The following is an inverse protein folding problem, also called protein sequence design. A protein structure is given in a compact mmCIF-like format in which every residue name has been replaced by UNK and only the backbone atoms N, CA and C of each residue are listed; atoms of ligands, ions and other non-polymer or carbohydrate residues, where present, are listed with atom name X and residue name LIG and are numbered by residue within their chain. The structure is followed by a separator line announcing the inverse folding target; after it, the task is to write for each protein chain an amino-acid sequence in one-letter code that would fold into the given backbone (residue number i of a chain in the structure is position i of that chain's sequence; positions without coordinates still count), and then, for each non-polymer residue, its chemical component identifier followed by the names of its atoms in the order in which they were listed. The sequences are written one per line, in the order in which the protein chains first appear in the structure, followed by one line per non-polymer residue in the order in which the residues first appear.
data_IF_930586160307
#
_entry.id   IF_930586160307
#
_cell.length_a   1.000
_cell.length_b   1.000
_cell.length_c   1.000
_cell.angle_alpha   90.00
_cell.angle_beta   90.00
_cell.angle_gamma   90.00
#
_symmetry.space_group_name_H-M   'P 1'
#
loop_
_entity.id
_entity.type
_entity.pdbx_description
1 polymer ?
#
# COMPACT_ATOMS: atom_id res chain seq x y z
N UNK A 1 28.45 53.74 54.18
CA UNK A 1 27.94 53.32 55.28
C UNK A 1 26.85 52.58 54.22
N UNK A 2 26.63 51.34 55.47
CA UNK A 2 25.54 50.46 55.19
C UNK A 2 24.28 50.64 54.17
N UNK A 3 23.97 48.99 53.05
CA UNK A 3 23.76 47.99 53.66
C UNK A 3 22.06 47.69 53.19
N UNK A 4 21.29 47.00 52.86
CA UNK A 4 20.95 45.50 53.02
C UNK A 4 19.71 45.51 51.65
N UNK A 5 20.39 43.74 50.84
CA UNK A 5 19.17 42.89 50.97
C UNK A 5 18.35 42.43 49.94
N UNK A 6 18.56 41.64 49.17
CA UNK A 6 17.09 40.91 48.79
C UNK A 6 17.05 40.36 47.16
N UNK A 7 17.38 38.84 46.62
CA UNK A 7 17.32 38.60 45.65
C UNK A 7 15.77 37.94 45.02
N UNK A 8 15.30 38.24 43.63
CA UNK A 8 13.88 37.72 43.70
C UNK A 8 14.30 35.96 42.88
N UNK A 9 13.38 35.17 43.82
CA UNK A 9 13.23 33.96 43.35
C UNK A 9 13.23 33.17 42.30
N UNK A 10 14.06 32.28 41.94
CA UNK A 10 14.08 31.20 40.98
C UNK A 10 12.68 30.79 40.62
N UNK A 11 11.93 31.13 39.33
CA UNK A 11 11.19 29.89 39.01
C UNK A 11 11.40 28.53 38.62
N UNK A 12 10.68 27.38 39.48
CA UNK A 12 10.83 26.33 38.94
C UNK A 12 10.68 25.61 37.49
N UNK A 13 11.65 25.24 37.14
CA UNK A 13 11.43 24.52 35.23
C UNK A 13 11.06 23.11 35.93
N UNK A 14 10.04 22.89 35.78
CA UNK A 14 9.59 21.12 36.42
C UNK A 14 10.29 20.32 34.84
N UNK A 15 11.08 19.15 34.77
CA UNK A 15 11.85 18.51 34.49
C UNK A 15 10.81 17.64 33.05
N UNK A 16 11.22 17.78 31.84
CA UNK A 16 10.53 17.03 30.81
C UNK A 16 11.70 15.43 31.41
N UNK A 17 10.43 14.61 31.70
CA UNK A 17 10.81 13.37 31.13
C UNK A 17 10.49 13.13 29.80
N UNK A 18 12.22 12.41 29.48
CA UNK A 18 11.78 11.95 27.84
C UNK A 18 11.37 10.61 28.44
N UNK A 19 10.39 9.90 28.15
CA UNK A 19 9.25 8.77 27.81
C UNK A 19 9.93 8.35 26.90
N UNK A 20 11.09 7.43 26.48
CA UNK A 20 11.17 6.18 25.59
C UNK A 20 9.91 5.63 25.49
N UNK A 21 9.04 5.44 24.31
CA UNK A 21 8.21 4.70 24.33
C UNK A 21 8.63 3.12 22.87
N UNK A 22 9.56 2.04 23.51
CA UNK A 22 9.72 1.12 22.83
C UNK A 22 8.64 0.00 22.34
N UNK A 23 8.32 -0.44 21.01
CA UNK A 23 7.08 -1.36 21.21
C UNK A 23 7.65 -2.48 21.19
N UNK A 24 7.09 -3.48 21.69
CA UNK A 24 7.37 -5.07 22.48
C UNK A 24 8.13 -5.80 21.01
N UNK A 25 9.21 -6.07 21.87
CA UNK A 25 10.02 -7.24 20.89
C UNK A 25 10.71 -7.69 21.86
N UNK A 26 10.71 -9.03 21.74
CA UNK A 26 11.98 -9.49 22.72
C UNK A 26 11.92 -9.82 23.74
N UNK A 27 12.42 -10.79 24.67
CA UNK A 27 13.23 -10.86 25.82
C UNK A 27 14.56 -10.58 25.84
N UNK A 28 14.80 -8.93 26.82
CA UNK A 28 15.94 -8.51 26.76
C UNK A 28 17.04 -9.38 28.08
N UNK A 29 17.47 -10.19 27.53
CA UNK A 29 18.59 -10.80 28.51
C UNK A 29 19.99 -10.39 28.44
N UNK A 30 20.00 -9.55 29.30
CA UNK A 30 21.47 -9.02 30.23
C UNK A 30 21.46 -9.07 31.81
N UNK A 31 22.59 -9.88 32.06
CA UNK A 31 23.11 -9.85 33.44
C UNK A 31 23.01 -8.48 34.16
N UNK A 32 22.34 -8.96 35.45
CA UNK A 32 22.46 -7.46 36.68
C UNK A 32 23.54 -7.69 37.18
N UNK A 33 24.09 -6.46 36.77
CA UNK A 33 25.61 -6.56 37.86
C UNK A 33 25.02 -5.79 39.36
N UNK A 34 25.99 -5.46 40.20
CA UNK A 34 25.74 -5.11 41.44
C UNK A 34 25.37 -3.66 41.34
N UNK A 35 24.38 -3.16 42.39
CA UNK A 35 23.73 -1.83 42.71
C UNK A 35 25.01 -0.88 43.59
N UNK A 36 25.87 0.41 43.38
CA UNK A 36 26.59 0.48 44.02
C UNK A 36 27.41 1.89 43.31
N UNK A 37 26.85 3.20 44.25
CA UNK A 37 27.57 4.29 44.05
C UNK A 37 26.77 5.40 42.94
N UNK A 38 26.74 6.42 43.77
CA UNK A 38 26.01 7.80 43.32
C UNK A 38 26.96 8.64 42.53
N UNK A 39 27.07 8.65 41.63
CA UNK A 39 28.00 8.97 40.69
C UNK A 39 27.14 10.48 40.00
N UNK A 40 27.77 11.84 39.69
CA UNK A 40 26.60 13.20 39.29
C UNK A 40 26.02 12.35 37.49
N UNK A 41 25.19 12.50 37.37
CA UNK A 41 25.03 12.93 35.38
C UNK A 41 25.59 13.36 35.11
N UNK A 42 26.75 12.20 33.65
CA UNK A 42 26.73 13.14 32.62
C UNK A 42 26.00 13.32 31.63
N UNK A 43 25.93 14.25 30.48
CA UNK A 43 25.14 14.50 29.51
C UNK A 43 25.09 13.45 28.72
N UNK A 44 23.86 12.04 28.18
CA UNK A 44 24.40 11.41 27.21
C UNK A 44 24.75 12.31 25.97
N UNK A 45 25.71 12.43 25.36
CA UNK A 45 26.13 12.85 23.99
C UNK A 45 25.49 11.97 23.07
N UNK A 46 24.23 12.28 22.66
CA UNK A 46 23.98 10.66 21.04
C UNK A 46 24.59 10.92 20.32
N UNK A 47 25.93 10.21 20.38
CA UNK A 47 26.38 9.64 18.68
C UNK A 47 25.20 9.19 18.03
N UNK A 48 24.89 9.16 16.98
CA UNK A 48 24.35 8.37 16.13
C UNK A 48 24.80 7.75 15.55
N UNK A 49 24.75 6.08 16.12
CA UNK A 49 25.68 5.50 14.92
C UNK A 49 25.13 5.55 13.15
N UNK A 50 26.22 5.59 12.76
CA UNK A 50 26.11 5.16 11.59
C UNK A 50 25.88 4.17 10.77
N UNK A 51 24.49 3.87 10.05
CA UNK A 51 24.01 2.83 9.46
C UNK A 51 24.52 1.21 10.15
N UNK A 52 23.59 0.85 10.68
CA UNK A 52 24.66 -0.10 11.89
C UNK A 52 24.77 -1.51 10.14
N UNK A 53 26.09 -1.78 10.87
CA UNK A 53 26.82 -3.10 10.54
C UNK A 53 25.91 -4.18 11.20
N UNK A 54 25.16 -5.46 10.24
CA UNK A 54 24.74 -6.30 11.01
C UNK A 54 26.07 -7.02 11.30
N UNK A 55 26.04 -7.27 12.73
CA UNK A 55 27.30 -7.91 13.38
C UNK A 55 27.27 -9.21 13.02
N UNK A 56 28.42 -9.48 13.00
CA UNK A 56 28.80 -11.30 12.12
C UNK A 56 27.78 -12.27 12.68
N UNK A 57 26.76 -12.45 11.47
CA UNK A 57 25.78 -13.55 12.47
C UNK A 57 26.53 -14.65 12.99
N UNK A 58 26.66 -15.09 14.18
CA UNK A 58 27.02 -16.41 14.87
C UNK A 58 26.82 -17.34 14.19
N UNK A 59 27.71 -18.30 13.95
CA UNK A 59 27.90 -19.56 12.91
C UNK A 59 26.35 -20.40 12.77
N UNK A 60 26.07 -20.42 14.07
CA UNK A 60 25.35 -21.07 13.47
C UNK A 60 23.64 -20.52 13.72
N UNK A 61 23.69 -19.27 13.77
CA UNK A 61 22.25 -18.24 12.99
C UNK A 61 22.51 -18.33 11.64
N UNK A 62 23.97 -18.14 11.24
CA UNK A 62 24.01 -17.94 9.91
C UNK A 62 23.99 -19.42 8.95
N UNK A 63 24.49 -20.78 9.38
CA UNK A 63 23.74 -22.25 9.01
C UNK A 63 22.45 -22.54 9.12
N UNK A 64 21.50 -21.97 10.36
CA UNK A 64 19.99 -21.92 10.30
C UNK A 64 19.45 -21.20 8.97
N UNK A 65 19.90 -20.00 9.03
CA UNK A 65 19.05 -19.18 7.76
C UNK A 65 19.95 -19.79 6.32
N UNK A 66 20.67 -20.26 6.33
CA UNK A 66 21.32 -20.77 5.00
C UNK A 66 20.24 -22.12 4.40
N UNK A 67 19.78 -22.59 5.72
CA UNK A 67 18.50 -24.34 6.08
C UNK A 67 17.50 -23.38 5.55
N UNK A 68 17.24 -21.89 5.92
CA UNK A 68 16.00 -21.55 5.90
C UNK A 68 15.82 -21.21 4.46
N UNK A 69 16.89 -20.62 3.42
CA UNK A 69 17.02 -20.35 2.58
C UNK A 69 16.65 -20.95 1.63
N UNK A 70 17.64 -21.98 1.45
CA UNK A 70 17.33 -23.16 0.87
C UNK A 70 16.07 -23.92 0.53
N UNK A 71 15.43 -23.98 1.74
CA UNK A 71 13.69 -24.63 2.04
C UNK A 71 13.11 -23.68 1.18
N UNK A 72 13.16 -22.24 1.32
CA UNK A 72 12.05 -21.25 0.94
C UNK A 72 12.61 -20.95 -1.02
N UNK A 73 13.92 -21.19 -0.72
CA UNK A 73 14.36 -21.13 -2.50
C UNK A 73 13.62 -22.31 -3.43
N UNK A 74 13.65 -23.47 -3.06
CA UNK A 74 12.82 -24.65 -3.74
C UNK A 74 11.73 -24.36 -3.57
N UNK A 75 10.95 -23.81 -2.34
CA UNK A 75 9.34 -23.78 -2.94
C UNK A 75 9.01 -22.68 -3.50
N UNK A 76 9.88 -21.63 -3.80
CA UNK A 76 9.80 -20.17 -4.64
C UNK A 76 10.15 -20.54 -6.24
N UNK A 77 10.51 -21.98 -6.17
CA UNK A 77 10.59 -22.74 -8.09
C UNK A 77 9.56 -23.26 -7.87
N UNK A 78 8.31 -23.46 -7.25
CA UNK A 78 7.39 -24.32 -7.58
C UNK A 78 6.33 -24.04 -8.94
N UNK A 79 6.24 -24.35 -9.74
CA UNK A 79 4.96 -23.73 -10.78
C UNK A 79 3.59 -23.62 -9.67
N UNK A 80 2.86 -22.72 -10.36
CA UNK A 80 1.41 -22.22 -9.64
C UNK A 80 0.75 -22.39 -10.83
N UNK A 81 1.08 -21.26 -12.09
CA UNK A 81 -0.22 -21.76 -13.73
C UNK A 81 1.07 -21.09 -14.50
N UNK A 82 0.42 -20.78 -15.69
CA UNK A 82 0.33 -19.99 -16.46
C UNK A 82 -0.19 -18.42 -16.65
N UNK A 83 1.09 -17.57 -17.58
CA UNK A 83 0.65 -16.50 -17.97
C UNK A 83 0.58 -16.21 -19.17
N UNK A 84 -0.52 -16.35 -20.04
CA UNK A 84 -0.59 -16.02 -21.44
C UNK A 84 0.03 -15.07 -22.20
N UNK A 85 0.30 -13.90 -20.84
CA UNK A 85 0.78 -12.67 -21.36
C UNK A 85 1.69 -11.81 -20.06
N UNK A 86 2.82 -11.02 -20.57
CA UNK A 86 3.66 -10.57 -19.34
C UNK A 86 2.55 -9.78 -18.58
N UNK A 87 2.40 -9.66 -17.12
CA UNK A 87 1.74 -8.65 -16.05
C UNK A 87 2.24 -8.57 -15.63
N UNK A 88 2.31 -6.34 -16.58
CA UNK A 88 3.11 -5.87 -15.79
C UNK A 88 2.75 -5.02 -14.29
N UNK A 89 3.45 -5.13 -13.55
CA UNK A 89 3.73 -4.69 -12.14
C UNK A 89 4.67 -3.59 -11.64
N UNK A 90 5.75 -3.22 -13.07
CA UNK A 90 6.46 -2.11 -12.95
C UNK A 90 5.95 -0.95 -12.07
N UNK A 91 6.75 -0.74 -10.85
CA UNK A 91 6.55 0.36 -9.98
C UNK A 91 6.21 2.04 -10.74
N UNK A 92 6.65 2.38 -12.11
CA UNK A 92 7.06 3.56 -12.95
C UNK A 92 5.26 3.28 -13.62
N UNK A 93 5.00 2.33 -14.07
CA UNK A 93 3.83 2.20 -14.91
C UNK A 93 2.42 1.72 -13.60
N UNK A 94 2.48 0.82 -12.61
CA UNK A 94 1.47 0.18 -11.73
C UNK A 94 1.08 1.81 -11.45
N UNK A 95 1.97 2.28 -11.17
CA UNK A 95 1.58 3.86 -9.65
C UNK A 95 1.21 5.09 -10.86
N UNK A 96 1.32 5.14 -12.24
CA UNK A 96 1.19 6.36 -13.08
C UNK A 96 -0.24 6.49 -14.04
N UNK A 97 -0.33 5.35 -14.37
CA UNK A 97 -1.99 4.54 -15.33
C UNK A 97 -1.97 3.36 -15.25
N UNK A 98 -3.22 3.05 -16.33
CA UNK A 98 -3.75 1.62 -15.78
C UNK A 98 -2.64 0.42 -16.49
N UNK A 99 -2.60 -0.81 -15.63
CA UNK A 99 -1.87 -1.49 -16.41
C UNK A 99 -2.55 -2.89 -16.19
N UNK A 100 -2.24 -3.78 -17.08
CA UNK A 100 -2.93 -5.48 -17.22
C UNK A 100 -3.17 -6.03 -16.14
N UNK A 101 -1.70 -6.03 -15.74
CA UNK A 101 -2.23 -6.72 -14.59
C UNK A 101 -2.95 -6.59 -13.14
N UNK A 102 -3.18 -4.79 -12.94
CA UNK A 102 -4.20 -3.97 -12.09
C UNK A 102 -5.32 -4.79 -12.53
N UNK A 103 -5.75 -4.59 -13.67
CA UNK A 103 -7.09 -4.96 -14.52
C UNK A 103 -7.38 -6.18 -13.62
N UNK A 104 -6.68 -7.36 -14.24
CA UNK A 104 -6.88 -8.68 -13.91
C UNK A 104 -7.04 -9.31 -12.38
N UNK A 105 -6.21 -8.48 -11.55
CA UNK A 105 -6.57 -8.49 -10.20
C UNK A 105 -7.76 -7.76 -9.42
N UNK A 106 -8.15 -6.69 -10.26
CA UNK A 106 -9.65 -5.91 -10.18
C UNK A 106 -10.86 -7.30 -10.94
N UNK A 107 -10.15 -7.47 -11.62
CA UNK A 107 -11.54 -8.69 -12.31
C UNK A 107 -11.51 -9.71 -11.71
N UNK A 108 -10.69 -10.65 -10.86
CA UNK A 108 -10.82 -11.30 -10.22
C UNK A 108 -11.35 -11.61 -8.80
N UNK A 109 -10.77 -10.07 -8.18
CA UNK A 109 -12.04 -9.51 -7.09
C UNK A 109 -13.39 -9.80 -7.29
N UNK A 110 -14.16 -8.88 -8.59
CA UNK A 110 -14.88 -9.00 -8.97
C UNK A 110 -15.29 -10.23 -9.30
N UNK A 111 -14.89 -11.21 -9.63
CA UNK A 111 -15.23 -12.48 -10.00
C UNK A 111 -15.71 -13.25 -8.94
N UNK A 112 -14.91 -13.26 -7.73
CA UNK A 112 -14.88 -14.26 -7.08
C UNK A 112 -15.66 -13.78 -5.38
N UNK A 113 -15.76 -12.79 -5.53
CA UNK A 113 -16.75 -12.10 -4.31
C UNK A 113 -18.26 -11.38 -4.69
N UNK A 114 -18.56 -11.39 -5.91
CA UNK A 114 -19.60 -11.41 -6.21
C UNK A 114 -19.84 -9.55 -6.72
N UNK A 115 -19.24 -9.09 -6.72
CA UNK A 115 -18.77 -7.71 -7.03
C UNK A 115 -18.90 -6.64 -8.32
N UNK A 116 -19.55 -5.74 -8.08
CA UNK A 116 -19.32 -5.07 -9.62
C UNK A 116 -18.07 -4.25 -9.37
N UNK A 117 -17.89 -3.48 -8.93
CA UNK A 117 -16.92 -2.67 -8.53
C UNK A 117 -15.45 -3.33 -7.79
N UNK A 118 -14.52 -2.81 -8.53
CA UNK A 118 -13.34 -3.59 -7.47
C UNK A 118 -12.34 -2.53 -7.91
N UNK A 119 -11.32 -2.38 -6.41
CA UNK A 119 -10.54 -1.02 -6.11
C UNK A 119 -9.71 -1.42 -5.20
N UNK A 120 -7.94 -1.47 -6.53
CA UNK A 120 -6.56 -2.14 -5.28
C UNK A 120 -6.13 -0.51 -5.75
N UNK A 121 -5.12 -0.32 -4.77
CA UNK A 121 -4.04 0.54 -4.83
C UNK A 121 -3.09 -0.17 -5.04
N UNK A 122 -2.06 0.87 -6.22
CA UNK A 122 -1.20 0.12 -7.06
C UNK A 122 0.25 -0.47 -6.25
N UNK A 123 0.37 -0.15 -4.90
CA UNK A 123 0.88 -0.29 -3.95
C UNK A 123 1.31 -1.87 -3.63
N UNK A 124 0.35 -2.38 -3.48
CA UNK A 124 0.08 -3.78 -3.51
C UNK A 124 0.71 -4.45 -4.42
N UNK A 125 0.72 -4.05 -5.73
CA UNK A 125 2.04 -4.44 -6.87
C UNK A 125 2.96 -4.04 -7.25
N UNK A 126 3.99 -5.27 -6.67
CA UNK A 126 4.79 -4.80 -6.49
C UNK A 126 6.58 -5.32 -6.98
N UNK A 127 5.89 -6.11 -8.82
CA UNK A 127 6.83 -6.88 -9.68
C UNK A 127 5.60 -7.47 -11.06
N UNK A 128 6.58 -7.19 -12.04
CA UNK A 128 5.79 -7.51 -13.21
C UNK A 128 6.10 -9.28 -12.73
N UNK A 129 4.92 -9.94 -13.65
CA UNK A 129 5.39 -11.39 -14.02
C UNK A 129 5.29 -11.81 -15.26
N UNK A 130 6.63 -12.26 -15.77
CA UNK A 130 6.88 -12.49 -17.41
C UNK A 130 5.44 -13.62 -17.69
N UNK A 131 5.36 -13.57 -18.63
CA UNK A 131 4.27 -14.55 -19.48
C UNK A 131 5.50 -15.90 -19.37
N UNK A 132 4.85 -16.98 -19.32
CA UNK A 132 4.95 -18.30 -19.67
C UNK A 132 4.52 -19.14 -17.76
N UNK A 133 5.78 -19.81 -18.02
CA UNK A 133 5.52 -20.70 -16.28
C UNK A 133 5.39 -19.40 -15.13
N UNK A 134 4.56 -19.86 -14.41
CA UNK A 134 4.65 -18.67 -13.09
C UNK A 134 4.87 -19.25 -12.23
N UNK A 135 6.04 -18.92 -11.19
CA UNK A 135 6.27 -19.60 -10.14
C UNK A 135 5.77 -18.75 -8.81
N UNK A 136 5.71 -20.13 -7.65
CA UNK A 136 4.77 -19.39 -6.09
C UNK A 136 5.90 -18.23 -6.23
N UNK A 137 7.03 -17.95 -6.34
CA UNK A 137 8.28 -16.95 -5.80
C UNK A 137 7.62 -15.61 -6.44
N UNK A 138 8.00 -15.73 -7.61
CA UNK A 138 7.00 -14.54 -8.88
C UNK A 138 5.67 -13.88 -7.72
N UNK A 139 4.67 -14.81 -7.92
CA UNK A 139 3.53 -14.37 -7.02
C UNK A 139 3.65 -13.94 -5.92
N UNK A 140 4.59 -14.28 -4.43
CA UNK A 140 4.95 -13.53 -3.75
C UNK A 140 5.54 -12.27 -3.98
N UNK A 141 6.79 -12.28 -4.29
CA UNK A 141 7.43 -11.00 -4.81
C UNK A 141 6.66 -9.79 -5.72
N UNK A 142 5.54 -10.27 -6.71
CA UNK A 142 4.72 -9.80 -6.85
C UNK A 142 3.60 -8.88 -6.04
N UNK A 143 3.07 -9.57 -4.47
CA UNK A 143 1.68 -9.82 -3.94
C UNK A 143 2.89 -10.06 -2.53
N UNK A 144 3.41 -9.20 -2.06
CA UNK A 144 4.00 -9.60 -0.86
C UNK A 144 3.43 -9.42 0.33
N UNK A 145 2.18 -8.44 0.43
CA UNK A 145 1.34 -8.54 1.13
C UNK A 145 -0.17 -9.49 1.35
N UNK A 146 -0.34 -9.54 3.06
CA UNK A 146 -1.24 -10.14 3.30
C UNK A 146 -3.16 -9.74 3.93
N UNK A 147 -3.00 -8.23 3.30
CA UNK A 147 -3.92 -7.65 3.51
C UNK A 147 -5.10 -8.02 2.81
N UNK A 148 -6.01 -8.66 3.79
CA UNK A 148 -7.46 -9.54 3.66
C UNK A 148 -8.39 -8.60 2.38
N UNK A 149 -9.27 -9.25 1.67
CA UNK A 149 -10.26 -8.99 1.13
C UNK A 149 -11.04 -8.38 1.58
N UNK A 150 -11.63 -6.85 1.08
CA UNK A 150 -13.30 -6.58 2.03
C UNK A 150 -13.99 -6.17 0.79
N UNK A 151 -15.37 -6.53 1.34
CA UNK A 151 -16.64 -5.71 0.75
C UNK A 151 -17.17 -4.60 1.49
N UNK A 152 -16.93 -3.15 0.99
CA UNK A 152 -17.89 -2.02 1.61
C UNK A 152 -18.86 -1.30 0.69
N UNK A 153 -20.11 -1.29 1.36
CA UNK A 153 -21.06 -0.34 1.28
C UNK A 153 -20.89 1.11 1.17
N UNK A 154 -20.78 1.66 0.26
CA UNK A 154 -20.38 3.42 -0.42
C UNK A 154 -21.06 4.00 -0.83
N UNK A 155 -20.94 5.02 -0.26
CA UNK A 155 -21.86 6.22 -1.39
C UNK A 155 -20.96 7.07 -2.79
N UNK A 156 -21.45 7.13 -3.82
CA UNK A 156 -21.14 7.29 -4.79
C UNK A 156 -19.75 9.01 -4.66
N UNK A 157 -20.45 9.99 -3.89
CA UNK A 157 -19.61 10.36 -3.34
C UNK A 157 -17.85 10.34 -2.49
N UNK A 158 -18.27 8.96 -1.61
CA UNK A 158 -17.28 8.56 -1.31
C UNK A 158 -16.20 7.81 -2.30
N UNK A 159 -16.94 7.13 -3.47
CA UNK A 159 -16.30 6.79 -4.49
C UNK A 159 -15.13 7.61 -5.48
N UNK A 160 -15.91 8.66 -5.44
CA UNK A 160 -15.24 10.05 -6.52
C UNK A 160 -14.34 10.91 -5.18
N UNK A 161 -14.47 10.75 -3.99
CA UNK A 161 -13.29 11.61 -3.01
C UNK A 161 -12.34 9.97 -3.22
N UNK A 162 -12.70 8.77 -3.02
CA UNK A 162 -11.29 7.93 -3.51
C UNK A 162 -10.76 7.97 -5.07
N UNK A 163 -11.36 8.27 -6.13
CA UNK A 163 -11.09 8.49 -7.52
C UNK A 163 -10.15 9.98 -7.30
N UNK A 164 -10.50 10.56 -6.56
CA UNK A 164 -9.73 12.27 -6.65
C UNK A 164 -8.17 11.46 -5.68
N UNK A 165 -8.33 11.24 -5.01
CA UNK A 165 -7.06 9.99 -3.92
C UNK A 165 -6.43 9.83 -4.47
N UNK A 166 -6.65 9.05 -5.86
CA UNK A 166 -6.02 8.41 -6.24
C UNK A 166 -4.88 9.10 -7.15
N UNK A 167 -5.90 9.98 -7.74
CA UNK A 167 -5.11 11.01 -9.11
C UNK A 167 -4.46 11.86 -8.34
N UNK A 168 -3.97 12.32 -7.20
CA UNK A 168 -3.73 13.34 -6.42
C UNK A 168 -2.06 13.75 -6.07
N UNK A 169 -1.53 12.57 -6.66
CA UNK A 169 0.03 12.60 -7.27
C UNK A 169 0.17 12.12 -8.56
N UNK A 170 -0.92 12.33 -9.17
CA UNK A 170 -0.35 12.40 -10.85
C UNK A 170 0.66 13.42 -11.53
N UNK A 171 1.45 13.58 -12.16
CA UNK A 171 2.39 12.85 -12.57
C UNK A 171 3.10 11.51 -12.05
N UNK A 172 3.27 11.90 -11.02
CA UNK A 172 4.26 11.30 -9.93
C UNK A 172 4.00 9.79 -9.26
N UNK A 173 4.89 8.95 -9.29
CA UNK A 173 4.30 7.34 -8.96
C UNK A 173 4.03 7.57 -7.72
N UNK A 174 2.82 7.13 -7.26
CA UNK A 174 2.42 6.96 -5.99
C UNK A 174 1.49 5.43 -5.95
N UNK A 175 2.52 4.95 -4.56
CA UNK A 175 1.33 3.60 -4.46
C UNK A 175 -0.13 3.80 -4.35
N UNK A 176 -0.65 5.04 -3.92
CA UNK A 176 -2.11 4.99 -3.33
C UNK A 176 -2.82 5.04 -4.99
N UNK A 177 -2.01 5.10 -5.81
CA UNK A 177 -2.91 5.19 -7.91
C UNK A 177 -3.73 3.75 -7.52
N UNK A 178 -4.97 4.21 -7.50
CA UNK A 178 -5.82 2.70 -8.42
C UNK A 178 -6.11 1.89 -9.36
N UNK A 179 -5.65 0.79 -9.62
CA UNK A 179 -6.17 -0.01 -10.83
C UNK A 179 -7.67 -0.35 -10.33
N UNK A 180 -8.10 -1.21 -11.34
CA UNK A 180 -9.80 -0.68 -11.27
C UNK A 180 -9.97 -2.29 -11.98
N UNK A 181 -11.70 -2.40 -11.50
CA UNK A 181 -12.48 -2.98 -12.07
C UNK A 181 -14.06 -2.59 -11.67
N UNK A 182 -15.53 -2.30 -13.25
CA UNK A 182 -16.75 -2.28 -13.02
C UNK A 182 -16.81 -0.84 -13.49
N UNK A 183 -15.98 0.16 -13.84
CA UNK A 183 -15.95 1.41 -13.80
C UNK A 183 -14.86 1.58 -14.84
N UNK A 184 -14.89 3.11 -15.47
CA UNK A 184 -13.89 3.78 -16.45
C UNK A 184 -14.04 5.31 -15.68
N UNK A 185 -12.90 5.94 -15.56
CA UNK A 185 -12.37 6.86 -14.86
C UNK A 185 -11.65 7.90 -16.30
N UNK A 186 -12.34 8.99 -16.26
CA UNK A 186 -11.07 10.01 -16.50
C UNK A 186 -10.49 11.10 -15.63
N UNK A 187 -9.21 11.59 -15.68
CA UNK A 187 -8.11 12.30 -15.07
C UNK A 187 -8.07 13.12 -15.92
N UNK A 188 -8.02 14.58 -15.66
CA UNK A 188 -7.21 15.96 -15.99
C UNK A 188 -6.33 16.41 -15.05
N UNK A 189 -5.36 16.27 -15.87
CA UNK A 189 -3.93 16.50 -14.90
C UNK A 189 -3.93 18.48 -15.07
N UNK A 190 -4.50 18.81 -15.50
CA UNK A 190 -4.14 20.19 -15.52
C UNK A 190 -5.32 20.64 -14.74
N UNK A 191 -5.99 20.40 -14.08
CA UNK A 191 -6.56 20.37 -13.00
C UNK A 191 -5.93 20.22 -11.65
N UNK A 192 -5.90 20.85 -10.32
CA UNK A 192 -5.78 20.91 -9.12
C UNK A 192 -5.86 19.75 -8.62
N UNK A 193 -5.20 18.82 -7.47
CA UNK A 193 -5.17 17.89 -7.52
C UNK A 193 -6.93 17.65 -6.53
N UNK A 194 -6.90 16.85 -5.97
CA UNK A 194 -8.63 17.10 -5.95
C UNK A 194 -10.01 17.67 -6.60
N UNK A 195 -9.65 18.20 -7.69
CA UNK A 195 -10.57 18.43 -8.75
C UNK A 195 -9.77 17.86 -9.78
N UNK A 196 -9.80 17.33 -10.23
CA UNK A 196 -8.82 15.96 -11.68
C UNK A 196 -9.90 14.85 -12.20
N UNK A 197 -10.76 14.37 -11.29
CA UNK A 197 -11.88 13.78 -11.87
C UNK A 197 -13.01 14.17 -12.84
N UNK A 198 -12.68 13.94 -13.83
CA UNK A 198 -13.16 14.85 -15.29
C UNK A 198 -14.71 14.38 -15.45
N UNK A 199 -14.52 12.89 -15.69
CA UNK A 199 -16.10 11.83 -15.43
C UNK A 199 -15.36 10.59 -15.10
N UNK A 200 -16.58 9.32 -14.55
CA UNK A 200 -17.08 8.74 -13.67
C UNK A 200 -18.10 7.79 -14.64
N UNK A 201 -17.73 6.47 -15.15
CA UNK A 201 -18.82 5.80 -15.35
C UNK A 201 -18.76 4.52 -14.70
N UNK A 202 -19.90 3.85 -14.15
CA UNK A 202 -20.29 2.85 -13.68
C UNK A 202 -21.19 1.93 -14.65
N UNK A 203 -20.49 0.73 -14.64
CA UNK A 203 -21.50 -0.39 -15.55
C UNK A 203 -22.34 1.08 -17.05
N UNK A 204 -20.92 1.67 -17.67
CA UNK A 204 -21.92 2.64 -18.76
C UNK A 204 -22.64 3.79 -18.48
N UNK A 205 -22.73 3.75 -17.33
CA UNK A 205 -23.89 4.51 -16.35
C UNK A 205 -22.73 6.17 -15.84
N UNK A 206 -23.25 6.95 -16.15
CA UNK A 206 -22.60 8.64 -15.34
C UNK A 206 -22.88 7.95 -13.64
N UNK A 207 -21.78 8.04 -12.82
CA UNK A 207 -21.62 7.81 -11.71
C UNK A 207 -22.73 9.25 -10.62
N UNK A 208 -23.80 8.38 -10.02
CA UNK A 208 -24.40 9.29 -9.22
C UNK A 208 -24.12 9.54 -7.85
N UNK A 209 -23.67 10.47 -7.37
CA UNK A 209 -22.81 11.10 -6.26
C UNK A 209 -23.68 10.53 -4.78
N UNK A 210 -25.19 10.40 -5.03
CA UNK A 210 -26.15 10.33 -4.10
C UNK A 210 -26.09 8.98 -3.90
N UNK A 211 -25.78 7.83 -5.10
CA UNK A 211 -26.55 6.24 -5.18
C UNK A 211 -25.35 5.45 -4.42
N UNK A 212 -25.92 4.40 -4.35
CA UNK A 212 -25.47 3.71 -3.05
C UNK A 212 -24.19 2.24 -4.00
N UNK A 213 -22.95 2.54 -3.75
CA UNK A 213 -22.11 0.88 -4.33
C UNK A 213 -21.83 -0.03 -3.17
N UNK A 214 -21.96 -1.62 -3.88
CA UNK A 214 -20.92 -1.92 -3.36
C UNK A 214 -19.29 -2.05 -4.03
N UNK A 215 -17.94 -1.88 -3.27
CA UNK A 215 -17.28 -2.37 -3.80
C UNK A 215 -16.50 -3.18 -3.02
N UNK A 216 -15.22 -4.25 -3.71
CA UNK A 216 -14.65 -4.99 -3.40
C UNK A 216 -12.72 -4.04 -3.47
N UNK A 217 -12.42 -4.35 -2.51
CA UNK A 217 -11.26 -3.38 -2.19
C UNK A 217 -10.45 -4.54 -0.86
N UNK A 218 -8.96 -3.88 -0.49
CA UNK A 218 -8.32 -4.74 0.89
C UNK A 218 -8.39 -4.03 1.70
N UNK A 219 -7.96 -4.32 3.17
CA UNK A 219 -8.23 -3.95 4.47
C UNK A 219 -7.64 -2.75 5.04
N UNK A 220 -6.34 -2.84 4.32
CA UNK A 220 -5.56 -1.42 4.15
C UNK A 220 -5.90 -0.03 3.66
N UNK A 221 -6.58 -0.42 2.51
CA UNK A 221 -7.70 0.59 1.94
C UNK A 221 -8.71 0.94 2.52
N UNK A 222 -9.96 -0.01 3.29
CA UNK A 222 -10.85 0.19 3.66
C UNK A 222 -10.26 0.59 4.92
N UNK A 223 -9.44 0.40 6.61
CA UNK A 223 -9.12 1.09 6.99
C UNK A 223 -8.54 2.48 7.10
N UNK A 224 -8.38 3.12 5.59
CA UNK A 224 -8.10 4.51 5.28
C UNK A 224 -6.40 4.57 4.96
N UNK A 225 -5.30 3.59 4.77
CA UNK A 225 -4.05 3.55 4.47
C UNK A 225 -4.43 4.14 3.07
N UNK A 226 -3.33 4.68 2.71
CA UNK A 226 -2.69 6.00 1.54
C UNK A 226 -3.83 6.80 0.99
N UNK A 227 -4.37 7.21 2.45
CA UNK A 227 -5.26 8.60 2.73
C UNK A 227 -6.73 8.21 2.38
N UNK A 228 -7.08 6.95 2.37
CA UNK A 228 -8.52 7.06 1.94
C UNK A 228 -9.50 6.50 3.05
N UNK A 229 -9.57 7.81 3.95
CA UNK A 229 -10.34 8.04 5.07
C UNK A 229 -11.55 7.89 4.81
N UNK A 230 -12.34 8.47 3.29
CA UNK A 230 -13.84 7.90 3.22
C UNK A 230 -14.07 6.76 3.41
N UNK A 231 -13.26 5.89 3.16
CA UNK A 231 -13.89 4.56 3.52
C UNK A 231 -14.23 3.88 5.22
N UNK A 232 -13.64 4.62 5.86
CA UNK A 232 -14.06 4.66 7.02
C UNK A 232 -15.45 5.05 7.66
N UNK A 233 -16.02 5.27 6.97
CA UNK A 233 -17.67 6.06 7.03
C UNK A 233 -18.52 4.96 6.18
N UNK A 234 -17.82 3.95 5.52
CA UNK A 234 -18.28 2.98 4.69
C UNK A 234 -19.96 2.45 5.79
N UNK A 235 -20.75 2.50 4.96
CA UNK A 235 -22.17 1.56 5.69
C UNK A 235 -22.17 0.30 5.98
N UNK A 236 -21.35 -0.48 5.80
CA UNK A 236 -21.43 -1.80 5.85
C UNK A 236 -19.77 -2.18 5.36
N UNK A 237 -19.29 -3.11 6.10
CA UNK A 237 -18.27 -3.47 5.58
C UNK A 237 -18.09 -5.40 6.04
N UNK A 238 -18.06 -6.06 4.91
CA UNK A 238 -17.41 -7.38 5.44
C UNK A 238 -16.34 -7.87 4.67
N UNK A 239 -15.35 -8.21 5.89
CA UNK A 239 -13.97 -9.11 5.70
C UNK A 239 -13.95 -10.38 5.12
N UNK A 240 -13.58 -10.81 4.48
CA UNK A 240 -13.49 -11.97 3.62
C UNK A 240 -12.48 -13.28 4.33
N UNK A 241 -11.41 -12.21 5.02
CA UNK A 241 -9.98 -13.12 5.89
C UNK A 241 -9.13 -14.04 4.57
N UNK A 242 -9.46 -13.30 3.28
CA UNK A 242 -8.72 -13.86 2.43
C UNK A 242 -7.60 -12.89 1.92
N UNK A 243 -6.32 -12.72 1.44
CA UNK A 243 -5.57 -12.04 1.04
C UNK A 243 -5.43 -12.48 -0.78
N UNK A 244 -5.67 -11.13 -1.46
CA UNK A 244 -5.40 -10.64 -2.41
C UNK A 244 -4.64 -11.63 -3.27
N UNK A 245 -3.55 -11.91 -2.97
CA UNK A 245 -2.33 -13.29 -3.13
C UNK A 245 -3.12 -14.63 -3.54
N UNK A 246 -4.22 -14.68 -2.56
CA UNK A 246 -4.80 -16.32 -2.99
C UNK A 246 -5.72 -16.10 -3.91
N UNK A 247 -6.38 -15.14 -3.61
CA UNK A 247 -7.28 -14.89 -5.40
C UNK A 247 -6.37 -15.15 -6.30
N UNK A 248 -5.20 -14.68 -6.85
CA UNK A 248 -4.30 -14.73 -7.46
C UNK A 248 -4.36 -16.41 -8.25
N UNK A 249 -3.60 -17.14 -6.74
CA UNK A 249 -2.94 -18.15 -6.47
C UNK A 249 -4.30 -18.96 -7.59
N UNK A 250 -5.01 -18.74 -6.53
CA UNK A 250 -6.29 -19.93 -6.53
C UNK A 250 -6.79 -19.81 -7.95
N UNK A 251 -6.77 -18.28 -9.01
CA UNK A 251 -7.15 -18.14 -10.49
C UNK A 251 -5.66 -18.79 -11.56
N UNK A 252 -4.83 -18.53 -11.04
CA UNK A 252 -3.91 -19.74 -11.69
C UNK A 252 -3.73 -21.03 -11.55
N UNK A 253 -4.46 -21.75 -10.29
CA UNK A 253 -4.57 -23.21 -10.44
C UNK A 253 -5.99 -23.29 -10.86
N UNK A 254 -6.76 -22.92 -11.38
CA UNK A 254 -8.14 -23.09 -12.48
C UNK A 254 -7.93 -22.90 -13.90
N UNK A 255 -6.56 -22.35 -14.28
CA UNK A 255 -6.22 -22.33 -15.93
C UNK A 255 -5.65 -21.20 -16.18
N UNK A 256 -4.71 -20.92 -17.41
CA UNK A 256 -4.20 -19.92 -18.15
C UNK A 256 -4.73 -18.46 -17.83
N UNK A 257 -4.10 -17.86 -17.10
CA UNK A 257 -4.29 -15.89 -17.14
C UNK A 257 -3.82 -15.55 -18.23
N UNK A 258 -4.77 -14.40 -18.43
CA UNK A 258 -4.51 -13.37 -19.60
C UNK A 258 -4.88 -12.27 -19.03
N UNK A 259 -4.50 -10.93 -19.56
CA UNK A 259 -5.01 -9.77 -18.83
C UNK A 259 -4.83 -8.69 -20.22
N UNK A 260 -5.72 -7.67 -20.09
CA UNK A 260 -5.31 -6.84 -21.32
C UNK A 260 -5.65 -5.55 -20.61
N UNK A 261 -5.06 -4.10 -21.41
CA UNK A 261 -5.43 -2.93 -20.98
C UNK A 261 -6.57 -2.22 -21.96
N UNK A 262 -7.70 -2.15 -20.94
CA UNK A 262 -9.01 -1.73 -22.16
C UNK A 262 -9.33 -0.55 -21.66
N UNK A 263 -8.73 0.77 -21.02
CA UNK A 263 -9.12 1.93 -21.18
C UNK A 263 -10.00 2.02 -20.29
N UNK A 264 -9.54 1.85 -19.18
CA UNK A 264 -10.43 1.61 -17.41
C UNK A 264 -10.24 3.44 -17.09
N UNK A 265 -9.12 3.13 -17.08
CA UNK A 265 -8.31 4.81 -16.25
C UNK A 265 -8.07 5.45 -18.05
N UNK A 266 -8.41 6.90 -18.20
CA UNK A 266 -7.90 7.57 -19.22
C UNK A 266 -7.06 9.00 -18.21
N UNK A 267 -6.24 9.01 -18.85
CA UNK A 267 -5.44 10.31 -18.24
C UNK A 267 -5.22 11.58 -19.41
N UNK A 268 -5.95 12.54 -19.03
CA UNK A 268 -5.64 13.81 -20.43
C UNK A 268 -4.66 14.81 -19.55
N UNK A 269 -3.90 15.55 -20.65
CA UNK A 269 -3.34 16.61 -20.10
C UNK A 269 -3.34 17.49 -21.34
N UNK A 270 -3.20 18.86 -20.78
CA UNK A 270 -3.27 19.74 -21.42
C UNK A 270 -2.47 20.16 -23.33
N UNK A 271 -1.98 19.20 -23.24
CA UNK A 271 -0.98 19.03 -24.38
C UNK A 271 -1.86 18.08 -25.19
N UNK A 272 -3.65 17.47 -24.84
CA UNK A 272 -3.88 16.85 -26.22
C UNK A 272 -5.03 17.38 -26.85
N UNK A 273 -5.21 18.66 -25.99
CA UNK A 273 -6.36 19.55 -26.90
C UNK A 273 -5.94 20.54 -28.36
N UNK A 274 -4.46 19.92 -28.87
CA UNK A 274 -4.57 20.52 -30.23
C UNK A 274 -4.52 19.54 -31.17
N UNK A 275 -5.62 18.56 -31.45
CA UNK A 275 -5.06 17.89 -32.86
C UNK A 275 -6.67 18.19 -33.32
N UNK A 276 -6.50 19.68 -34.17
CA UNK A 276 -7.88 19.48 -34.98
C UNK A 276 -8.34 18.17 -36.17
N UNK A 277 -9.93 18.10 -35.58
CA UNK A 277 -10.44 17.40 -36.86
C UNK A 277 -9.93 17.67 -38.07
N UNK A 278 -9.15 16.79 -38.85
CA UNK A 278 -8.45 17.02 -40.09
C UNK A 278 -10.24 16.99 -40.89
N UNK A 279 -10.00 17.73 -42.12
CA UNK A 279 -11.43 18.03 -42.86
C UNK A 279 -11.76 16.94 -43.39
#
# INVERSE_FOLDING_TARGET
MDSQTGPPSAGTCRSRACVRKDPPSGPNTGPAGPLGGSRPYSPCQGSQSPGGQVPPSHPQVAALLERYRRQFARQALQPVGQALVTLVGERAAVRTRETNFGNLLADLLCREFAQDIALINSGQIRATIPAGTVTLGQVLSALPFDSSVVTLRITGRQLLAALENSARFLPEASGRFLQLSGLQVIYDLSMPPGSRVQAVAVKGKPLDPSGRYFIVTDAFLADGGDGYTMFRQASQRIDHQVPIRDVLLKAFRRGPLTAIRDHRIQIVSASAALSPLAP
#
